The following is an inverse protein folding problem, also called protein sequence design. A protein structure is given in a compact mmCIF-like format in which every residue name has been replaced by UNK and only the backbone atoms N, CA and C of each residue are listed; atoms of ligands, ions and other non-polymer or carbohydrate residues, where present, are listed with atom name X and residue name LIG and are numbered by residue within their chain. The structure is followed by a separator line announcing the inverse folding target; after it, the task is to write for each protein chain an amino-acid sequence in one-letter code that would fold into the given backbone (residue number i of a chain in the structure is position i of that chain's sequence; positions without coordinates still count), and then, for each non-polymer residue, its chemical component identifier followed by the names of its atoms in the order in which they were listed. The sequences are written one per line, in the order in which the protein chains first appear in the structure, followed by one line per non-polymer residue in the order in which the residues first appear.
data_IF_524307607288
#
_entry.id   IF_524307607288
#
_cell.length_a   1.000
_cell.length_b   1.000
_cell.length_c   1.000
_cell.angle_alpha   90.00
_cell.angle_beta   90.00
_cell.angle_gamma   90.00
#
_symmetry.space_group_name_H-M   'P 1'
#
loop_
_entity.id
_entity.type
_entity.pdbx_description
1 polymer ?
#
# COMPACT_ATOMS: atom_id res chain seq x y z
N UNK A 1 -11.79 14.28 -53.14
CA UNK A 1 -12.46 13.43 -51.60
C UNK A 1 -13.76 14.28 -51.45
N UNK A 2 -15.05 13.72 -50.96
CA UNK A 2 -16.24 14.52 -50.85
C UNK A 2 -16.56 15.18 -49.84
N UNK A 3 -17.10 16.14 -49.70
CA UNK A 3 -17.01 17.44 -49.06
C UNK A 3 -17.87 16.97 -48.18
N UNK A 4 -18.75 16.23 -48.19
CA UNK A 4 -19.85 15.01 -47.29
C UNK A 4 -19.07 14.33 -45.79
N UNK A 5 -17.73 13.80 -46.17
CA UNK A 5 -16.87 12.74 -45.91
C UNK A 5 -16.39 13.56 -44.58
N UNK A 6 -15.30 14.65 -45.24
CA UNK A 6 -14.85 15.62 -44.10
C UNK A 6 -15.94 15.74 -42.88
N UNK A 7 -16.99 16.23 -43.35
CA UNK A 7 -17.86 17.23 -42.24
C UNK A 7 -18.36 15.96 -41.18
N UNK A 8 -18.24 15.01 -42.02
CA UNK A 8 -18.82 13.84 -40.72
C UNK A 8 -17.78 13.39 -39.82
N UNK A 9 -16.26 13.37 -40.56
CA UNK A 9 -15.35 13.36 -39.25
C UNK A 9 -15.06 14.61 -38.47
N UNK A 10 -14.96 15.51 -38.86
CA UNK A 10 -15.20 16.85 -38.15
C UNK A 10 -16.43 16.39 -36.56
N UNK A 11 -17.27 16.17 -36.70
CA UNK A 11 -19.02 16.15 -36.16
C UNK A 11 -18.26 14.95 -35.31
N UNK A 12 -18.13 14.13 -35.96
CA UNK A 12 -17.29 12.77 -34.88
C UNK A 12 -16.62 13.34 -33.82
N UNK A 13 -15.36 13.87 -34.07
CA UNK A 13 -14.31 14.63 -33.03
C UNK A 13 -14.52 16.14 -32.45
N UNK A 14 -15.91 16.41 -32.85
CA UNK A 14 -16.35 17.52 -31.66
C UNK A 14 -17.29 16.58 -30.69
N UNK A 15 -18.19 15.81 -31.20
CA UNK A 15 -18.78 14.89 -29.98
C UNK A 15 -17.94 14.59 -29.41
N UNK A 16 -16.54 13.77 -29.46
CA UNK A 16 -15.92 12.92 -28.76
C UNK A 16 -15.20 13.85 -27.99
N UNK A 17 -15.03 15.39 -28.03
CA UNK A 17 -14.85 16.18 -27.28
C UNK A 17 -15.85 16.81 -26.31
N UNK A 18 -17.16 16.60 -26.38
CA UNK A 18 -17.95 17.69 -25.89
C UNK A 18 -18.08 15.75 -24.83
N UNK A 19 -18.21 14.84 -25.57
CA UNK A 19 -18.30 13.57 -24.06
C UNK A 19 -16.91 13.80 -23.36
N UNK A 20 -15.84 13.90 -23.71
CA UNK A 20 -14.84 13.84 -23.09
C UNK A 20 -14.79 14.88 -21.78
N UNK A 21 -15.24 16.27 -22.19
CA UNK A 21 -15.12 16.99 -20.89
C UNK A 21 -15.67 17.26 -20.03
N UNK A 22 -17.12 16.16 -20.13
CA UNK A 22 -18.16 15.63 -19.52
C UNK A 22 -17.53 14.70 -18.06
N UNK A 23 -16.50 13.77 -18.83
CA UNK A 23 -16.13 12.80 -17.30
C UNK A 23 -14.93 13.63 -16.50
N UNK A 24 -14.24 14.55 -16.64
CA UNK A 24 -13.51 15.05 -16.37
C UNK A 24 -14.02 15.75 -14.79
N UNK A 25 -15.20 15.80 -14.21
CA UNK A 25 -15.54 16.21 -13.18
C UNK A 25 -15.99 14.85 -12.35
N UNK A 26 -14.88 15.05 -11.74
CA UNK A 26 -15.13 14.18 -10.44
C UNK A 26 -14.25 14.52 -9.10
N UNK A 27 -14.21 14.96 -8.18
CA UNK A 27 -13.04 15.77 -7.57
C UNK A 27 -12.94 13.72 -6.23
N UNK A 28 -11.95 13.74 -6.45
CA UNK A 28 -11.11 12.36 -5.32
C UNK A 28 -11.05 13.90 -4.40
N UNK A 29 -12.12 13.34 -3.52
CA UNK A 29 -12.07 13.77 -1.98
C UNK A 29 -10.99 13.53 -1.16
N UNK A 30 -9.42 13.85 -0.93
CA UNK A 30 -8.75 13.82 -0.10
C UNK A 30 -9.70 13.72 1.41
N UNK A 31 -9.23 12.33 1.86
CA UNK A 31 -9.97 12.37 3.68
C UNK A 31 -8.86 12.60 4.40
N UNK A 32 -9.39 13.61 4.92
CA UNK A 32 -8.53 14.39 5.83
C UNK A 32 -8.52 13.05 6.86
N UNK A 33 -7.45 13.14 7.70
CA UNK A 33 -6.75 12.30 8.76
C UNK A 33 -7.57 12.75 10.01
N UNK A 34 -8.55 12.97 10.33
CA UNK A 34 -8.98 12.81 11.95
C UNK A 34 -8.19 12.46 13.09
N UNK A 35 -8.18 13.61 13.80
CA UNK A 35 -7.64 13.41 15.32
C UNK A 35 -7.98 12.24 15.87
N UNK A 36 -6.88 11.44 16.51
CA UNK A 36 -7.33 10.54 17.13
C UNK A 36 -8.05 10.38 18.27
N UNK A 37 -8.48 11.63 18.71
CA UNK A 37 -9.46 11.80 19.88
C UNK A 37 -10.33 13.04 20.09
N UNK A 38 -11.13 12.55 20.23
CA UNK A 38 -12.63 13.49 20.21
C UNK A 38 -11.88 14.11 21.50
N UNK A 39 -12.25 15.71 21.37
CA UNK A 39 -11.48 16.90 22.21
C UNK A 39 -12.27 16.45 24.14
N UNK A 40 -13.10 15.90 24.52
CA UNK A 40 -13.31 15.08 25.62
C UNK A 40 -12.81 14.19 26.13
N UNK A 41 -12.00 13.24 26.26
CA UNK A 41 -11.23 12.63 26.38
C UNK A 41 -10.02 13.02 27.30
N UNK A 42 -9.50 12.68 28.66
CA UNK A 42 -8.58 12.52 29.28
C UNK A 42 -7.96 11.47 29.56
N UNK A 43 -6.21 11.95 29.50
CA UNK A 43 -5.73 10.11 30.03
C UNK A 43 -5.22 10.57 31.66
N UNK A 44 -4.94 9.75 32.24
CA UNK A 44 -4.91 9.43 33.38
C UNK A 44 -3.87 8.20 33.38
N UNK A 45 -2.75 8.37 33.95
CA UNK A 45 -1.94 7.54 34.15
C UNK A 45 -1.53 7.32 35.93
N UNK A 46 -1.38 6.12 35.78
CA UNK A 46 -1.03 5.15 37.56
C UNK A 46 -0.05 4.33 36.73
N UNK A 47 0.98 4.63 37.71
CA UNK A 47 2.38 4.00 37.52
C UNK A 47 2.70 3.11 39.21
N UNK A 48 2.67 1.74 38.92
CA UNK A 48 2.89 0.88 40.10
C UNK A 48 4.17 0.00 39.66
N UNK A 49 5.11 0.22 40.41
CA UNK A 49 6.45 0.08 40.07
C UNK A 49 6.71 -0.42 38.71
N UNK A 50 7.41 -1.17 38.10
CA UNK A 50 7.67 -1.45 36.40
C UNK A 50 6.73 -1.52 35.66
N UNK A 51 5.02 -1.05 36.30
CA UNK A 51 3.76 -1.11 35.08
C UNK A 51 3.32 0.30 35.50
N UNK A 52 3.05 1.26 34.27
CA UNK A 52 2.66 2.06 33.72
C UNK A 52 1.16 2.08 33.17
N UNK A 53 0.01 2.07 33.74
CA UNK A 53 -1.54 2.43 33.14
C UNK A 53 -1.88 3.44 32.70
N UNK A 54 -2.64 3.50 31.92
CA UNK A 54 -3.18 4.53 31.14
C UNK A 54 -4.34 4.43 30.88
N UNK A 55 -5.71 5.35 31.03
CA UNK A 55 -6.78 5.11 31.17
C UNK A 55 -7.45 6.17 30.83
N UNK A 56 -8.09 5.83 29.64
CA UNK A 56 -9.10 6.61 28.85
C UNK A 56 -10.49 6.90 29.55
N UNK A 57 -10.63 8.31 29.99
CA UNK A 57 -12.03 9.07 31.13
C UNK A 57 -12.20 10.24 29.99
N UNK A 58 -13.75 9.89 30.78
CA UNK A 58 -14.96 11.16 30.21
C UNK A 58 -14.73 11.82 30.79
N UNK A 59 -14.93 13.30 30.55
CA UNK A 59 -15.68 15.01 31.80
C UNK A 59 -16.00 13.92 32.31
N UNK A 60 -16.62 12.81 32.74
CA UNK A 60 -17.57 12.60 34.13
C UNK A 60 -16.42 11.83 34.87
N UNK A 61 -15.07 11.68 33.95
CA UNK A 61 -14.33 11.14 35.03
C UNK A 61 -14.22 9.45 34.76
N UNK A 62 -15.12 8.74 34.27
CA UNK A 62 -15.92 7.63 33.74
C UNK A 62 -14.84 6.52 32.49
N UNK A 63 -13.68 6.10 32.92
CA UNK A 63 -13.02 4.92 31.88
C UNK A 63 -14.10 4.37 30.64
N UNK A 64 -13.64 5.18 29.42
CA UNK A 64 -13.98 5.24 28.07
C UNK A 64 -13.43 4.79 27.17
N UNK A 65 -14.35 4.29 25.94
CA UNK A 65 -13.59 3.34 25.20
C UNK A 65 -13.54 4.10 23.56
N UNK A 66 -12.01 4.55 23.52
CA UNK A 66 -11.46 5.45 22.57
C UNK A 66 -11.64 4.87 21.22
N UNK A 67 -12.63 4.96 20.01
CA UNK A 67 -12.65 4.42 18.98
C UNK A 67 -11.30 4.48 18.20
N UNK A 68 -10.25 5.50 18.27
CA UNK A 68 -9.33 5.41 17.65
C UNK A 68 -8.01 4.49 17.90
N UNK A 69 -8.47 4.02 19.52
CA UNK A 69 -7.05 3.08 20.07
C UNK A 69 -7.93 1.58 20.39
N UNK A 70 -8.94 1.73 19.71
CA UNK A 70 -10.14 0.80 19.88
C UNK A 70 -9.60 -0.32 21.52
N UNK A 71 -9.69 0.53 22.45
CA UNK A 71 -9.41 0.50 24.02
C UNK A 71 -9.70 1.34 25.07
N UNK A 72 -10.05 1.08 26.00
CA UNK A 72 -10.49 2.03 27.16
C UNK A 72 -8.91 2.30 27.66
N UNK A 73 -8.13 1.49 28.08
CA UNK A 73 -6.69 0.75 29.00
C UNK A 73 -5.72 0.84 28.27
N UNK A 74 -4.76 1.03 28.46
CA UNK A 74 -3.56 0.51 28.03
C UNK A 74 -2.33 0.32 29.07
N UNK A 75 -1.84 -0.60 29.25
CA UNK A 75 -0.88 -1.02 30.21
C UNK A 75 0.12 -1.76 29.41
N UNK A 76 1.27 -0.84 30.02
CA UNK A 76 2.70 -1.11 29.78
C UNK A 76 3.32 -1.50 30.65
N UNK A 77 4.16 -2.86 30.74
CA UNK A 77 5.29 -3.40 31.56
C UNK A 77 6.71 -3.24 30.74
N UNK A 78 7.32 -2.69 31.57
CA UNK A 78 8.94 -2.41 31.86
C UNK A 78 9.59 -3.34 32.49
N UNK A 79 10.93 -3.67 31.26
CA UNK A 79 12.27 -4.30 32.11
C UNK A 79 12.86 -3.37 33.33
N UNK A 80 14.03 -3.68 34.09
CA UNK A 80 14.90 -3.39 34.72
C UNK A 80 15.68 -2.47 33.84
N UNK A 81 15.61 -1.95 32.70
CA UNK A 81 16.45 -1.40 31.88
C UNK A 81 15.83 0.34 31.29
N UNK A 82 14.39 0.08 31.67
CA UNK A 82 13.25 0.82 31.50
C UNK A 82 12.46 0.70 29.98
N UNK A 83 12.93 -0.66 30.10
CA UNK A 83 12.47 -1.32 28.14
C UNK A 83 11.23 -1.48 28.14
N UNK A 84 10.09 -1.30 27.12
CA UNK A 84 8.71 -1.43 27.01
C UNK A 84 8.65 -3.33 26.86
N UNK A 85 8.60 -4.27 27.53
CA UNK A 85 8.49 -5.59 27.13
C UNK A 85 6.78 -5.90 27.13
N UNK A 86 5.98 -5.50 27.73
CA UNK A 86 4.58 -6.09 27.13
C UNK A 86 3.86 -4.57 27.35
N UNK A 87 2.79 -4.88 26.34
CA UNK A 87 1.63 -3.87 26.52
C UNK A 87 0.63 -4.68 26.12
N UNK A 88 -0.89 -4.43 26.94
CA UNK A 88 -1.77 -5.37 27.06
C UNK A 88 -2.98 -3.84 26.65
N UNK A 89 -4.29 -4.19 26.34
CA UNK A 89 -4.97 -3.16 25.82
C UNK A 89 -6.60 -3.98 26.08
N UNK A 90 -7.34 -3.00 27.02
CA UNK A 90 -8.35 -3.58 28.00
C UNK A 90 -9.63 -2.45 27.19
N UNK A 91 -11.00 -3.24 27.06
CA UNK A 91 -11.94 -2.28 27.00
C UNK A 91 -12.60 -1.49 28.25
N UNK A 92 -13.57 -1.08 28.08
CA UNK A 92 -14.15 -0.01 29.56
C UNK A 92 -14.50 -0.79 30.63
N UNK A 93 -14.28 -2.38 30.30
CA UNK A 93 -15.05 -3.20 31.48
C UNK A 93 -14.08 -3.91 31.89
N UNK A 94 -12.50 -3.49 31.52
CA UNK A 94 -11.51 -4.11 31.88
C UNK A 94 -11.07 -5.73 31.35
N UNK A 95 -11.63 -6.17 30.46
CA UNK A 95 -11.53 -7.02 29.09
C UNK A 95 -10.63 -6.79 28.41
N UNK A 96 -9.50 -7.93 27.64
CA UNK A 96 -9.02 -7.48 26.58
C UNK A 96 -9.83 -7.73 25.61
N UNK A 97 -9.21 -6.05 25.11
CA UNK A 97 -9.60 -5.57 23.53
C UNK A 97 -8.23 -5.80 22.65
N UNK A 98 -9.72 -6.02 21.26
CA UNK A 98 -8.83 -6.50 19.85
C UNK A 98 -8.46 -5.03 19.18
N UNK A 99 -6.98 -5.35 19.10
CA UNK A 99 -6.65 -3.81 18.27
C UNK A 99 -6.78 -4.20 16.65
N UNK A 100 -6.48 -3.41 15.86
CA UNK A 100 -6.98 -3.30 14.75
C UNK A 100 -6.04 -4.57 13.84
N UNK A 101 -5.01 -5.08 14.29
CA UNK A 101 -4.55 -6.34 13.33
C UNK A 101 -4.89 -7.45 14.37
N UNK A 102 -5.86 -7.54 14.92
CA UNK A 102 -6.83 -8.56 15.58
C UNK A 102 -6.19 -9.01 17.20
N UNK A 103 -4.94 -7.98 17.64
CA UNK A 103 -4.22 -8.47 19.05
C UNK A 103 -4.88 -8.40 20.02
N UNK A 104 -4.90 -8.71 21.53
CA UNK A 104 -5.34 -8.33 22.58
C UNK A 104 -4.43 -7.71 23.29
N UNK A 105 -3.22 -8.15 23.08
CA UNK A 105 -1.75 -7.77 23.62
C UNK A 105 -0.35 -8.46 22.98
N UNK A 106 0.60 -7.61 23.09
CA UNK A 106 2.06 -7.76 22.57
C UNK A 106 3.28 -8.26 23.92
N UNK A 107 3.74 -8.92 23.40
CA UNK A 107 5.07 -9.03 23.89
C UNK A 107 6.34 -8.98 23.60
N UNK A 108 7.78 -8.35 24.01
CA UNK A 108 8.47 -7.56 23.09
C UNK A 108 9.74 -8.24 24.22
N UNK A 109 10.94 -9.07 23.16
CA UNK A 109 11.71 -9.86 23.51
C UNK A 109 12.95 -9.21 22.85
N UNK A 110 13.71 -8.25 23.90
CA UNK A 110 14.84 -7.80 22.70
C UNK A 110 16.16 -8.54 22.91
N UNK A 111 16.52 -8.89 21.99
CA UNK A 111 17.61 -10.02 21.06
C UNK A 111 18.89 -9.22 21.23
N UNK A 112 18.87 -8.00 21.80
CA UNK A 112 20.08 -7.08 21.66
C UNK A 112 19.85 -5.87 22.71
N UNK A 113 20.17 -4.74 21.82
CA UNK A 113 20.35 -3.48 22.61
C UNK A 113 19.23 -2.61 21.86
N UNK A 114 19.20 -3.33 20.10
CA UNK A 114 18.22 -2.18 18.92
C UNK A 114 16.96 -3.08 18.84
N UNK A 115 18.08 -5.25 18.71
CA UNK A 115 17.00 -5.25 18.15
C UNK A 115 15.91 -6.36 19.17
N UNK A 116 14.96 -6.70 18.87
CA UNK A 116 13.46 -7.32 19.34
C UNK A 116 12.84 -8.22 18.72
N UNK A 117 11.86 -9.17 19.32
CA UNK A 117 11.11 -9.93 18.83
C UNK A 117 9.40 -9.18 19.42
N UNK A 118 8.17 -8.64 18.87
CA UNK A 118 7.08 -8.66 19.13
C UNK A 118 6.33 -9.38 18.88
N UNK A 119 6.08 -10.32 19.82
CA UNK A 119 4.47 -11.49 19.73
C UNK A 119 3.52 -11.01 20.44
N UNK A 120 2.48 -11.30 19.05
CA UNK A 120 1.35 -10.84 19.29
C UNK A 120 0.21 -11.71 19.87
N UNK A 121 -0.48 -11.55 20.88
CA UNK A 121 -1.82 -12.58 21.67
C UNK A 121 -2.72 -12.53 21.53
N UNK A 122 -3.80 -13.03 21.56
CA UNK A 122 -5.48 -13.10 21.76
C UNK A 122 -5.68 -12.59 23.26
N UNK A 123 -7.16 -12.85 23.35
CA UNK A 123 -7.63 -12.65 24.44
C UNK A 123 -7.54 -13.53 25.76
N UNK A 124 -7.04 -15.09 25.38
CA UNK A 124 -6.74 -15.94 26.28
C UNK A 124 -5.55 -15.87 26.21
N UNK A 125 -4.51 -14.94 26.11
CA UNK A 125 -2.92 -15.21 26.02
C UNK A 125 -2.37 -16.24 25.40
N UNK A 126 -2.93 -16.77 24.22
CA UNK A 126 -2.14 -17.34 23.21
C UNK A 126 -1.97 -16.69 22.23
N UNK A 127 -0.66 -17.36 21.40
CA UNK A 127 -0.24 -16.51 20.25
C UNK A 127 -1.44 -16.55 19.43
N UNK A 128 -1.07 -15.22 18.21
CA UNK A 128 -2.49 -14.95 17.82
C UNK A 128 -1.63 -14.81 16.17
N UNK A 129 -1.82 -15.76 14.77
CA UNK A 129 -1.60 -15.46 13.94
C UNK A 129 -2.72 -14.30 13.56
N UNK A 130 -2.59 -13.47 12.92
CA UNK A 130 -3.44 -12.15 12.25
C UNK A 130 -3.82 -12.73 10.80
N UNK A 131 -4.84 -11.65 10.37
CA UNK A 131 -4.78 -11.77 8.49
C UNK A 131 -3.98 -11.69 7.71
N UNK A 132 -2.73 -11.48 8.04
CA UNK A 132 -2.01 -10.92 6.89
C UNK A 132 -0.57 -12.41 6.68
N UNK A 133 -1.01 -13.27 8.33
CA UNK A 133 -0.81 -14.88 8.02
C UNK A 133 0.69 -14.74 9.43
N UNK A 134 0.86 -14.11 10.08
CA UNK A 134 2.14 -13.63 10.51
C UNK A 134 1.70 -13.66 12.26
N UNK A 135 2.43 -14.58 12.93
CA UNK A 135 2.22 -14.12 15.05
C UNK A 135 3.25 -13.14 15.23
N UNK A 136 4.34 -12.78 15.35
CA UNK A 136 5.72 -12.18 15.32
C UNK A 136 6.03 -11.51 14.23
N UNK A 137 6.94 -10.44 15.13
CA UNK A 137 7.81 -9.05 13.66
C UNK A 137 8.90 -9.57 14.86
N UNK A 138 9.59 -9.60 14.03
CA UNK A 138 11.26 -9.15 14.01
C UNK A 138 11.62 -8.07 13.98
N UNK A 139 12.32 -7.09 14.49
CA UNK A 139 13.04 -5.96 14.10
C UNK A 139 14.67 -5.57 14.45
N UNK A 140 15.24 -5.67 13.26
CA UNK A 140 16.56 -5.59 13.19
C UNK A 140 16.99 -3.72 12.86
N UNK A 141 18.30 -3.54 13.72
CA UNK A 141 18.81 -2.31 13.87
C UNK A 141 17.84 -0.72 14.01
N UNK A 142 18.34 0.43 12.96
CA UNK A 142 17.59 1.20 13.94
C UNK A 142 17.85 2.25 12.67
N UNK A 143 17.30 3.77 12.47
CA UNK A 143 16.74 4.98 11.43
C UNK A 143 18.55 5.25 11.50
N UNK A 144 19.43 5.03 12.05
CA UNK A 144 20.81 5.44 11.28
C UNK A 144 21.55 4.55 10.27
N UNK A 145 21.23 3.32 10.92
CA UNK A 145 22.61 1.75 10.35
C UNK A 145 20.79 1.18 9.32
N UNK A 146 19.89 1.49 9.07
CA UNK A 146 18.20 0.97 8.47
C UNK A 146 17.55 -0.39 9.38
N UNK A 147 16.75 -0.33 9.24
CA UNK A 147 15.59 -0.96 9.98
C UNK A 147 15.39 -2.40 9.18
N UNK A 148 15.43 -3.28 9.31
CA UNK A 148 14.83 -5.08 8.73
C UNK A 148 13.94 -5.29 9.20
N UNK A 149 12.80 -5.80 8.96
CA UNK A 149 11.03 -6.39 9.54
C UNK A 149 11.05 -7.53 8.78
N UNK A 150 10.86 -8.27 9.74
CA UNK A 150 10.52 -9.73 9.37
C UNK A 150 9.75 -10.31 9.52
N UNK A 151 8.64 -11.00 9.20
CA UNK A 151 7.26 -11.29 9.47
C UNK A 151 7.50 -12.67 9.89
N UNK A 152 7.22 -13.40 11.59
CA UNK A 152 7.44 -15.07 11.52
C UNK A 152 6.30 -15.57 11.69
N UNK A 153 6.15 -16.90 11.68
CA UNK A 153 4.93 -17.75 11.62
C UNK A 153 5.12 -18.33 13.57
N UNK A 154 4.13 -19.26 13.75
CA UNK A 154 4.08 -19.53 15.23
C UNK A 154 5.46 -20.45 15.50
N UNK A 155 6.69 -21.33 14.74
CA UNK A 155 7.53 -21.41 14.75
C UNK A 155 8.69 -20.46 14.18
N UNK A 156 9.01 -19.56 14.72
CA UNK A 156 9.56 -18.23 14.56
C UNK A 156 10.42 -18.13 13.17
N UNK A 157 9.47 -18.87 12.12
CA UNK A 157 10.27 -18.65 10.68
C UNK A 157 9.67 -17.82 9.97
N UNK A 158 10.13 -16.96 9.00
CA UNK A 158 9.83 -16.04 7.97
C UNK A 158 8.95 -16.81 6.76
N UNK A 159 7.68 -15.63 6.98
CA UNK A 159 6.32 -16.57 6.50
C UNK A 159 5.96 -15.51 5.48
N UNK A 160 5.95 -15.58 4.43
CA UNK A 160 5.06 -14.82 3.22
C UNK A 160 3.46 -14.43 3.68
N UNK A 161 3.40 -12.47 3.76
CA UNK A 161 2.58 -11.92 4.12
C UNK A 161 1.56 -12.51 2.95
N UNK A 162 0.03 -11.77 2.87
CA UNK A 162 -0.76 -12.03 2.07
C UNK A 162 -0.70 -10.92 1.17
N UNK A 163 0.15 -9.87 1.24
CA UNK A 163 0.95 -8.52 0.64
C UNK A 163 1.49 -8.91 -0.26
N UNK A 164 2.50 -10.40 -0.25
CA UNK A 164 3.42 -10.61 -1.10
C UNK A 164 5.01 -10.66 -0.45
N UNK A 165 4.77 -10.42 0.41
CA UNK A 165 6.54 -10.45 1.09
C UNK A 165 7.02 -10.87 2.32
N UNK A 166 7.97 -11.50 2.86
CA UNK A 166 8.50 -12.02 3.92
C UNK A 166 8.81 -10.81 4.84
N UNK A 167 10.10 -10.29 4.31
CA UNK A 167 11.26 -9.00 4.52
C UNK A 167 10.49 -7.97 4.13
N UNK A 168 11.08 -6.64 4.82
CA UNK A 168 10.57 -5.15 4.60
C UNK A 168 12.45 -4.88 5.05
N UNK A 169 12.48 -4.13 4.62
CA UNK A 169 13.85 -3.18 5.02
C UNK A 169 13.58 -1.52 4.69
N UNK A 170 14.19 -0.65 5.67
CA UNK A 170 13.83 0.94 5.81
C UNK A 170 15.46 0.93 5.73
N UNK A 171 15.53 2.29 4.67
CA UNK A 171 16.66 2.96 5.00
C UNK A 171 16.70 4.73 4.60
N UNK A 172 16.95 5.35 5.36
CA UNK A 172 16.33 6.53 5.71
C UNK A 172 18.36 7.30 4.90
N UNK A 173 17.56 8.39 3.99
CA UNK A 173 18.63 8.89 2.95
C UNK A 173 18.19 10.53 2.46
N UNK A 174 18.82 11.52 2.64
CA UNK A 174 18.37 12.54 1.95
C UNK A 174 16.69 12.97 2.39
N UNK A 175 16.57 13.07 3.48
CA UNK A 175 15.18 12.95 4.32
C UNK A 175 14.35 11.97 4.23
N UNK A 176 14.72 11.27 3.02
CA UNK A 176 13.53 10.24 2.14
C UNK A 176 13.48 9.01 2.95
N UNK A 177 12.64 8.27 3.37
CA UNK A 177 12.84 6.62 3.55
C UNK A 177 12.94 5.69 1.71
N UNK A 178 13.65 4.76 2.02
CA UNK A 178 13.45 3.89 1.17
C UNK A 178 12.90 2.55 1.47
N UNK A 179 11.83 1.77 1.13
CA UNK A 179 11.64 0.86 1.44
C UNK A 179 11.18 -0.80 0.86
N UNK A 180 12.20 -1.33 0.43
CA UNK A 180 12.63 -2.46 -0.23
C UNK A 180 12.09 -4.11 0.37
N UNK A 181 11.16 -4.71 -0.76
CA UNK A 181 10.93 -5.95 -0.34
C UNK A 181 11.45 -7.23 -0.47
N UNK A 182 11.09 -8.31 0.34
CA UNK A 182 12.02 -9.64 -0.02
C UNK A 182 10.83 -11.10 0.45
N UNK A 183 11.21 -12.02 0.06
CA UNK A 183 10.98 -13.32 0.06
C UNK A 183 11.21 -14.05 1.69
N UNK A 184 10.57 -15.13 1.92
CA UNK A 184 11.45 -15.74 2.91
C UNK A 184 12.89 -16.48 3.02
N UNK A 185 13.10 -16.10 2.07
CA UNK A 185 15.09 -16.41 1.56
C UNK A 185 15.99 -15.03 0.97
N UNK A 186 15.27 -13.58 1.97
CA UNK A 186 15.87 -12.57 1.10
C UNK A 186 16.17 -11.92 -0.39
N UNK A 187 15.28 -12.56 -1.18
CA UNK A 187 15.23 -12.63 -2.37
C UNK A 187 14.73 -11.56 -2.63
N UNK A 188 15.05 -9.96 -3.33
CA UNK A 188 13.83 -8.95 -3.77
C UNK A 188 12.59 -9.65 -4.49
N UNK A 189 11.89 -8.80 -4.04
CA UNK A 189 10.33 -9.74 -4.59
C UNK A 189 9.56 -8.51 -5.27
N UNK A 190 9.12 -8.58 -6.45
CA UNK A 190 8.18 -7.90 -7.32
C UNK A 190 6.52 -7.94 -6.83
N UNK A 191 6.26 -6.49 -5.97
CA UNK A 191 4.77 -6.55 -6.04
C UNK A 191 3.94 -6.13 -6.73
N UNK A 192 2.91 -5.08 -6.90
CA UNK A 192 2.01 -5.01 -8.09
C UNK A 192 2.97 -3.74 -8.31
N UNK A 193 2.29 -3.19 -9.44
CA UNK A 193 2.79 -2.68 -10.62
C UNK A 193 4.26 -2.43 -10.71
N UNK A 194 5.18 -3.80 -10.59
CA UNK A 194 6.61 -3.61 -11.01
C UNK A 194 7.40 -3.39 -10.33
N UNK A 195 6.85 -2.76 -9.11
CA UNK A 195 7.67 -2.43 -8.04
C UNK A 195 8.32 -3.53 -7.15
N UNK A 196 9.41 -3.13 -6.51
CA UNK A 196 10.47 -4.14 -5.52
C UNK A 196 10.92 -3.44 -4.42
N UNK A 197 10.17 -2.07 -4.35
CA UNK A 197 10.15 -1.33 -2.95
C UNK A 197 9.46 0.10 -3.37
N UNK A 198 9.52 1.08 -2.59
CA UNK A 198 8.84 2.43 -2.85
C UNK A 198 9.52 3.54 -2.01
N UNK A 199 9.89 4.20 -2.51
CA UNK A 199 10.42 5.83 -1.83
C UNK A 199 9.21 6.68 -1.30
N UNK A 200 9.71 6.91 0.12
CA UNK A 200 8.57 8.26 0.79
C UNK A 200 9.50 9.02 0.85
N UNK A 201 9.20 10.54 0.19
CA UNK A 201 9.07 11.86 0.70
C UNK A 201 8.71 12.72 1.24
N UNK A 202 8.39 13.12 2.03
CA UNK A 202 7.24 13.52 2.86
C UNK A 202 6.13 12.83 2.03
N UNK A 203 5.17 13.79 1.92
CA UNK A 203 3.74 12.89 1.05
C UNK A 203 3.76 12.17 -0.14
N UNK A 204 4.77 12.48 -0.96
CA UNK A 204 4.83 11.23 -2.25
C UNK A 204 5.49 10.00 -1.96
N UNK A 205 4.80 9.37 -2.77
CA UNK A 205 4.98 8.00 -2.46
C UNK A 205 5.80 7.80 -4.51
N UNK A 206 7.52 7.66 -4.69
CA UNK A 206 7.58 7.17 -5.58
C UNK A 206 8.09 5.09 -6.02
N UNK A 207 7.72 4.71 -6.48
CA UNK A 207 8.03 2.81 -6.89
C UNK A 207 9.74 2.86 -7.19
N UNK A 208 9.91 1.73 -6.94
CA UNK A 208 11.52 1.78 -7.07
C UNK A 208 11.83 -0.18 -7.61
N UNK A 209 12.40 0.03 -8.21
CA UNK A 209 12.86 -1.41 -9.08
C UNK A 209 14.25 -2.26 -8.04
N UNK A 210 14.28 -3.06 -8.49
CA UNK A 210 14.98 -4.31 -7.77
C UNK A 210 15.97 -4.23 -6.99
N UNK A 211 16.78 -2.58 -8.39
CA UNK A 211 18.21 -1.79 -7.55
C UNK A 211 18.06 -0.83 -6.70
N UNK A 212 16.89 -0.40 -6.35
CA UNK A 212 16.19 0.57 -5.34
C UNK A 212 16.31 2.19 -6.10
N UNK A 213 16.10 2.17 -7.82
CA UNK A 213 16.34 3.28 -8.09
C UNK A 213 14.20 3.23 -8.79
N UNK A 214 14.32 4.90 -8.53
CA UNK A 214 12.99 5.55 -8.94
C UNK A 214 12.44 4.87 -10.69
N UNK A 215 11.50 4.38 -10.77
CA UNK A 215 11.04 4.00 -11.50
C UNK A 215 9.03 4.48 -11.81
N UNK A 216 8.88 5.02 -12.47
CA UNK A 216 7.57 5.44 -13.04
C UNK A 216 7.05 4.01 -14.06
N UNK A 217 6.16 3.51 -13.37
CA UNK A 217 4.73 2.65 -14.23
C UNK A 217 4.45 3.04 -15.22
N UNK A 218 4.28 2.71 -16.43
CA UNK A 218 3.37 3.38 -17.73
C UNK A 218 2.09 3.31 -17.20
N UNK A 219 1.48 2.54 -16.62
CA UNK A 219 -0.15 2.35 -16.07
C UNK A 219 -0.11 3.56 -15.08
N UNK A 220 0.83 4.28 -14.08
CA UNK A 220 0.69 5.27 -13.37
C UNK A 220 0.72 6.39 -13.99
N UNK A 221 1.32 6.36 -15.12
CA UNK A 221 1.55 7.44 -15.66
C UNK A 221 0.61 8.17 -16.63
N UNK A 222 0.03 6.62 -17.34
CA UNK A 222 -1.40 7.00 -18.10
C UNK A 222 -2.57 7.39 -17.05
N UNK A 223 -2.79 6.79 -15.78
CA UNK A 223 -3.80 6.89 -15.23
C UNK A 223 -3.26 8.23 -14.64
N UNK A 224 -1.99 9.18 -14.38
CA UNK A 224 -2.28 10.00 -13.91
C UNK A 224 -2.27 11.50 -14.36
N UNK A 225 -1.92 10.89 -16.17
CA UNK A 225 -2.40 12.07 -17.16
C UNK A 225 -3.12 11.35 -18.60
N UNK A 226 -4.41 11.22 -17.47
CA UNK A 226 -5.13 11.04 -18.69
C UNK A 226 -5.40 12.00 -20.10
N UNK A 227 -5.16 12.76 -19.72
CA UNK A 227 -5.26 13.74 -21.05
C UNK A 227 -3.70 13.60 -21.90
N UNK A 228 -3.39 12.88 -21.61
CA UNK A 228 -1.93 12.45 -22.21
C UNK A 228 -2.73 11.22 -23.92
N UNK A 229 -3.48 10.71 -23.31
CA UNK A 229 -4.46 9.41 -24.31
C UNK A 229 -5.16 10.50 -25.05
N UNK A 230 -5.58 11.50 -25.14
CA UNK A 230 -6.21 12.49 -25.34
C UNK A 230 -5.61 13.11 -26.59
N UNK A 231 -3.90 13.53 -25.95
CA UNK A 231 -3.01 14.35 -26.84
C UNK A 231 -2.51 13.66 -27.48
N UNK A 232 -2.19 12.15 -27.28
CA UNK A 232 -1.77 10.85 -28.37
C UNK A 232 -2.67 10.76 -29.47
N UNK A 233 -4.09 11.13 -29.20
CA UNK A 233 -5.09 10.28 -30.16
C UNK A 233 -5.44 11.41 -31.14
N UNK A 234 -5.13 12.76 -30.37
CA UNK A 234 -5.13 14.24 -31.05
C UNK A 234 -3.88 13.80 -32.51
N UNK A 235 -2.71 13.80 -32.01
CA UNK A 235 -1.51 13.42 -32.50
C UNK A 235 -1.68 12.32 -33.65
N UNK A 236 -2.37 10.70 -33.42
CA UNK A 236 -2.51 10.04 -34.33
C UNK A 236 -3.61 10.58 -35.38
N UNK A 237 -4.42 11.32 -34.84
CA UNK A 237 -5.30 11.47 -36.03
C UNK A 237 -5.06 12.25 -36.80
N UNK A 238 -4.18 13.55 -36.57
CA UNK A 238 -3.52 14.08 -37.70
C UNK A 238 -2.46 13.49 -38.31
N UNK A 239 -2.41 12.86 -37.76
CA UNK A 239 -0.59 11.72 -38.73
C UNK A 239 -1.30 10.98 -39.22
N UNK A 240 -3.09 10.52 -38.96
CA UNK A 240 -3.96 9.41 -40.27
C UNK A 240 -4.23 10.87 -41.83
N UNK A 241 -3.95 11.41 -41.03
CA UNK A 241 -4.44 12.23 -42.25
C UNK A 241 -3.23 12.75 -43.21
N UNK A 242 -2.39 12.70 -42.57
CA UNK A 242 -0.77 12.69 -43.56
C UNK A 242 -0.12 11.31 -44.07
N UNK A 243 -0.78 10.76 -43.67
CA UNK A 243 -0.51 9.17 -44.64
C UNK A 243 -1.14 8.08 -45.35
N UNK A 244 -0.57 7.78 -46.51
CA UNK A 244 -1.20 7.11 -47.32
C UNK A 244 -2.20 6.54 -46.78
N UNK A 245 -3.40 5.94 -47.69
CA UNK A 245 -4.33 5.17 -47.18
C UNK A 245 -4.10 4.34 -47.05
N UNK A 246 -3.43 3.22 -47.15
CA UNK A 246 -2.97 1.48 -47.01
C UNK A 246 -2.53 1.77 -45.67
N UNK A 247 -1.77 2.40 -45.14
CA UNK A 247 -0.92 2.98 -43.43
C UNK A 247 -2.02 3.39 -42.92
N UNK A 248 -2.42 4.41 -43.04
CA UNK A 248 -3.72 5.15 -42.47
C UNK A 248 -4.75 4.44 -41.98
N UNK A 249 -5.00 3.33 -43.04
CA UNK A 249 -6.08 2.35 -42.55
C UNK A 249 -5.82 0.82 -41.29
N UNK A 250 -4.43 0.59 -41.33
CA UNK A 250 -3.66 -0.09 -40.69
C UNK A 250 -3.55 0.81 -39.56
N UNK A 251 -2.97 2.46 -39.16
CA UNK A 251 -3.27 2.99 -37.72
C UNK A 251 -4.54 2.99 -37.35
N UNK A 252 -5.70 3.11 -37.88
CA UNK A 252 -7.29 3.10 -37.41
C UNK A 252 -6.91 1.81 -36.84
N UNK A 253 -7.05 0.07 -37.27
CA UNK A 253 -7.47 -1.06 -37.48
C UNK A 253 -6.26 -1.48 -35.47
N UNK A 254 -5.37 -0.85 -35.49
CA UNK A 254 -4.24 -0.61 -34.42
C UNK A 254 -4.96 0.52 -33.44
N UNK A 255 -5.81 1.19 -33.79
CA UNK A 255 -5.96 2.16 -32.35
C UNK A 255 -7.38 1.69 -32.29
N UNK A 256 -8.15 0.96 -32.95
CA UNK A 256 -9.27 0.00 -32.20
C UNK A 256 -8.84 -0.78 -31.56
N UNK A 257 -7.81 -1.95 -31.84
CA UNK A 257 -7.43 -2.62 -31.18
C UNK A 257 -7.31 -2.26 -29.87
N UNK A 258 -6.63 -1.22 -30.04
CA UNK A 258 -5.65 -0.53 -28.44
C UNK A 258 -6.80 -0.08 -27.34
N UNK A 259 -7.77 0.47 -27.94
CA UNK A 259 -9.16 1.30 -27.37
C UNK A 259 -9.75 -0.39 -27.04
N UNK A 260 -9.94 -1.59 -27.41
CA UNK A 260 -10.44 -2.36 -26.92
C UNK A 260 -9.60 -3.02 -25.79
N UNK A 261 -8.36 -3.06 -25.71
CA UNK A 261 -7.12 -3.38 -24.99
C UNK A 261 -7.64 -2.77 -23.88
N UNK A 262 -7.62 -0.99 -24.02
CA UNK A 262 -7.69 0.02 -22.58
C UNK A 262 -9.07 -0.51 -21.91
N UNK A 263 -9.94 -0.84 -22.63
CA UNK A 263 -11.50 -0.89 -22.38
C UNK A 263 -11.53 -2.42 -21.34
N UNK A 264 -10.93 -3.28 -21.97
CA UNK A 264 -11.21 -4.53 -21.33
C UNK A 264 -9.81 -4.51 -19.81
N UNK A 265 -8.95 -3.91 -19.95
CA UNK A 265 -7.77 -4.02 -18.55
C UNK A 265 -8.29 -3.05 -17.93
N UNK A 266 -8.95 -1.44 -18.05
CA UNK A 266 -9.21 -0.34 -17.56
C UNK A 266 -10.68 -0.56 -16.90
N UNK A 267 -11.31 -1.28 -17.70
CA UNK A 267 -12.85 -1.42 -17.32
C UNK A 267 -13.30 -2.87 -15.94
N UNK A 268 -12.39 -3.22 -16.11
CA UNK A 268 -12.43 -4.90 -15.16
C UNK A 268 -12.42 -4.53 -13.49
N UNK A 269 -13.38 -3.47 -12.57
CA UNK A 269 -12.73 -3.38 -11.88
C UNK A 269 -12.59 -4.45 -10.60
N UNK A 270 -11.98 -5.06 -9.82
CA UNK A 270 -11.98 -6.05 -8.72
C UNK A 270 -11.69 -7.76 -9.52
N UNK A 271 -12.39 -7.90 -10.53
CA UNK A 271 -11.58 -9.19 -10.90
C UNK A 271 -10.66 -8.93 -11.86
N UNK A 272 -9.19 -9.77 -12.00
CA UNK A 272 -8.05 -9.64 -12.64
C UNK A 272 -8.94 -10.39 -13.85
N UNK A 273 -9.23 -10.36 -15.05
CA UNK A 273 -8.61 -10.67 -16.23
C UNK A 273 -7.69 -10.74 -16.24
N UNK A 274 -6.93 -11.49 -16.37
CA UNK A 274 -5.22 -12.35 -16.26
C UNK A 274 -5.31 -12.46 -17.59
N UNK A 275 -5.68 -11.78 -18.77
CA UNK A 275 -5.26 -11.94 -19.97
C UNK A 275 -4.01 -11.99 -20.22
N UNK A 276 -3.04 -12.87 -19.50
CA UNK A 276 -1.52 -12.53 -19.82
C UNK A 276 -1.22 -12.87 -21.49
N UNK A 277 -1.04 -12.06 -22.23
CA UNK A 277 -0.91 -12.33 -23.98
C UNK A 277 0.30 -12.99 -23.91
N UNK A 278 1.11 -12.63 -23.45
CA UNK A 278 2.37 -12.84 -23.05
C UNK A 278 3.08 -14.30 -21.75
N UNK A 279 2.39 -15.50 -21.70
CA UNK A 279 3.01 -16.36 -21.17
C UNK A 279 4.32 -16.69 -21.69
N UNK A 280 5.55 -16.72 -21.21
CA UNK A 280 6.34 -17.99 -21.33
C UNK A 280 7.40 -17.44 -22.39
N UNK A 281 8.38 -16.32 -22.08
CA UNK A 281 10.00 -16.69 -23.09
C UNK A 281 10.76 -17.02 -22.21
N UNK A 282 10.64 -16.42 -20.63
CA UNK A 282 11.82 -16.59 -19.60
C UNK A 282 11.93 -18.07 -19.68
N UNK A 283 10.89 -18.84 -19.84
CA UNK A 283 10.72 -20.73 -20.15
C UNK A 283 11.66 -21.14 -21.35
N UNK A 284 11.82 -20.25 -22.23
CA UNK A 284 12.75 -20.36 -23.57
C UNK A 284 13.93 -20.28 -23.33
N UNK A 285 14.67 -19.47 -22.61
CA UNK A 285 15.93 -19.44 -22.33
C UNK A 285 16.76 -19.98 -21.03
N UNK A 286 16.20 -20.92 -20.70
CA UNK A 286 16.40 -21.47 -19.25
C UNK A 286 17.00 -23.05 -19.89
N UNK A 287 16.18 -23.56 -20.78
CA UNK A 287 16.78 -25.13 -21.45
C UNK A 287 17.54 -24.91 -22.83
N UNK A 288 18.26 -24.20 -22.75
CA UNK A 288 20.00 -24.39 -23.93
C UNK A 288 21.44 -24.83 -22.92
#
# INVERSE_FOLDING_TARGET
MSKKIYVVKIVIVVMFIIASCYFIDMPQTAVKKKSAYPDNITEKETVTGNIKRYDYVDENGNITYVNGLRCATVIKTYDEKERLVKVEYLDAKGNPAEQSDGSCSRVIEYIGEEDNITTYYDETGKKYTNYQGYCSLKTEGNKETGITHTFLNEKGEPVMLTLGYAIRTRTYKDGSCYEMYFDTQRNPVELGHGQYGVKYTGNKVAYLDINGKVFYPLNMILNAFPFLIIIAGIFISVFMVLLPKKLSMLLIAAYMLFIVYMTLLFRGGQERFDISPFWSYRKFFEDA
#
